data_IF_212308534330
#
_entry.id   IF_212308534330
#
_cell.length_a   1.000
_cell.length_b   1.000
_cell.length_c   1.000
_cell.angle_alpha   90.00
_cell.angle_beta   90.00
_cell.angle_gamma   90.00
#
_symmetry.space_group_name_H-M   'P 1'
#
loop_
_entity.id
_entity.type
_entity.pdbx_description
1 polymer ?
#
# COMPACT_ATOMS: atom_id res chain seq x y z
N UNK A 1 -7.04 -5.80 -10.74
CA UNK A 1 -7.05 -5.46 -9.72
C UNK A 1 -6.51 -5.76 -8.53
N UNK A 2 -6.23 -7.14 -8.96
CA UNK A 2 -5.24 -7.96 -7.75
C UNK A 2 -3.76 -7.54 -7.65
N UNK A 3 -3.54 -7.31 -8.50
CA UNK A 3 -2.12 -6.92 -8.43
C UNK A 3 -1.68 -5.77 -7.80
N UNK A 4 -2.73 -5.53 -7.00
CA UNK A 4 -2.60 -4.11 -6.11
C UNK A 4 -3.21 -3.71 -4.84
N UNK A 5 -3.23 -4.00 -4.00
CA UNK A 5 -4.35 -4.00 -3.13
C UNK A 5 -5.10 -5.12 -2.50
N UNK A 6 -5.02 -6.56 -3.15
CA UNK A 6 -5.68 -7.58 -3.33
C UNK A 6 -7.52 -7.21 -3.70
N UNK A 7 -8.00 -7.37 -2.81
CA UNK A 7 -9.73 -7.17 -2.59
C UNK A 7 -9.86 -5.63 -2.66
N UNK A 8 -8.71 -4.53 -2.67
CA UNK A 8 -9.02 -3.32 -2.70
C UNK A 8 -9.38 -2.62 -4.19
N UNK A 9 -10.06 -1.70 -5.12
CA UNK A 9 -10.40 -1.53 -5.95
C UNK A 9 -9.92 -0.53 -6.62
N UNK A 10 -8.37 -0.11 -6.07
CA UNK A 10 -7.50 1.11 -6.89
C UNK A 10 -7.38 1.17 -7.48
N UNK A 11 -7.37 0.15 -8.65
CA UNK A 11 -6.53 0.35 -10.16
C UNK A 11 -7.78 0.65 -10.84
N UNK A 12 -9.17 0.24 -11.01
CA UNK A 12 -10.47 0.85 -11.64
C UNK A 12 -10.60 1.80 -10.98
N UNK A 13 -10.38 2.29 -9.51
CA UNK A 13 -10.84 3.57 -9.33
C UNK A 13 -10.04 4.74 -9.92
N UNK A 14 -8.29 4.32 -9.99
CA UNK A 14 -7.59 5.08 -10.84
C UNK A 14 -8.13 5.46 -12.26
N UNK A 15 -8.44 4.37 -12.80
CA UNK A 15 -9.18 4.10 -14.22
C UNK A 15 -10.14 4.84 -14.90
N UNK A 16 -10.69 5.02 -13.87
CA UNK A 16 -12.22 5.22 -13.81
C UNK A 16 -13.19 6.42 -13.20
N UNK A 17 -13.18 6.28 -12.06
CA UNK A 17 -14.08 7.08 -11.21
C UNK A 17 -13.22 8.42 -10.85
N UNK A 18 -11.67 8.22 -10.94
CA UNK A 18 -11.15 9.79 -10.42
C UNK A 18 -10.33 10.48 -11.40
N UNK A 19 -10.72 9.72 -13.18
CA UNK A 19 -10.47 10.53 -14.27
C UNK A 19 -10.29 11.54 -14.07
N UNK A 20 -11.51 12.13 -13.54
CA UNK A 20 -11.85 13.94 -13.89
C UNK A 20 -10.57 14.69 -12.68
N UNK A 21 -9.90 13.86 -12.33
CA UNK A 21 -8.73 14.32 -11.36
C UNK A 21 -7.58 14.64 -11.92
N UNK A 22 -6.79 15.35 -11.23
CA UNK A 22 -5.51 15.63 -11.53
C UNK A 22 -5.01 15.06 -10.17
N UNK A 23 -3.92 13.51 -10.31
CA UNK A 23 -4.32 12.72 -8.93
C UNK A 23 -2.50 14.02 -8.60
N UNK A 24 -2.53 14.16 -7.31
CA UNK A 24 -1.30 15.12 -6.51
C UNK A 24 -0.52 13.57 -5.68
N UNK A 25 -0.93 13.20 -5.22
CA UNK A 25 -0.61 12.65 -4.09
C UNK A 25 -1.18 10.92 -4.21
N UNK A 26 -0.66 9.52 -4.04
CA UNK A 26 -1.16 8.43 -3.33
C UNK A 26 -0.12 7.99 -2.25
N UNK A 27 -0.44 7.58 -1.26
CA UNK A 27 0.14 6.96 0.09
C UNK A 27 -0.71 5.90 0.38
N UNK A 28 -0.17 4.58 0.67
CA UNK A 28 -0.60 3.42 0.75
C UNK A 28 0.31 2.09 1.97
N UNK A 29 -0.52 1.85 2.60
CA UNK A 29 -0.33 0.94 3.12
C UNK A 29 -0.27 -0.04 2.69
N UNK A 30 0.56 -0.92 1.67
CA UNK A 30 0.63 -1.80 0.25
C UNK A 30 0.74 -3.50 0.75
N UNK A 31 1.29 -3.33 2.11
CA UNK A 31 1.62 -4.79 2.56
C UNK A 31 1.14 -5.07 3.71
N UNK A 32 0.51 -6.55 3.81
CA UNK A 32 -0.33 -6.60 5.11
C UNK A 32 0.81 -7.71 6.09
N UNK A 33 1.73 -7.94 5.47
CA UNK A 33 2.73 -8.45 6.38
C UNK A 33 3.53 -7.76 7.46
N UNK A 34 4.21 -6.54 6.78
CA UNK A 34 4.53 -5.57 7.73
C UNK A 34 3.99 -4.91 8.37
N UNK A 35 2.60 -4.06 7.35
CA UNK A 35 1.64 -3.51 8.86
C UNK A 35 1.21 -4.63 10.18
N UNK A 36 0.94 -5.83 9.35
CA UNK A 36 0.66 -6.62 10.54
C UNK A 36 2.06 -6.35 11.89
N UNK A 37 3.62 -7.39 11.19
CA UNK A 37 4.34 -6.90 12.68
C UNK A 37 4.72 -5.65 12.37
N UNK A 38 4.61 -4.40 12.12
CA UNK A 38 4.81 -3.49 12.99
C UNK A 38 3.43 -2.86 13.78
N UNK A 39 2.32 -3.25 13.62
CA UNK A 39 1.36 -3.25 14.68
C UNK A 39 1.79 -4.52 15.74
N UNK A 40 1.50 -5.41 15.89
CA UNK A 40 1.99 -6.57 16.50
C UNK A 40 3.26 -5.90 17.75
N UNK A 41 4.46 -5.43 17.10
CA UNK A 41 5.62 -4.80 17.66
C UNK A 41 5.56 -3.63 18.46
N UNK A 42 4.25 -2.68 18.02
CA UNK A 42 4.07 -1.41 18.86
C UNK A 42 2.91 -2.00 20.22
N UNK A 43 1.82 -2.78 19.67
CA UNK A 43 1.26 -3.60 20.55
C UNK A 43 1.39 -4.39 21.75
N UNK A 44 2.45 -5.16 21.55
CA UNK A 44 2.88 -6.19 22.24
C UNK A 44 4.57 -5.79 22.99
N UNK A 45 4.85 -4.71 22.45
CA UNK A 45 6.51 -4.30 22.63
C UNK A 45 7.51 -5.71 22.15
N UNK A 46 7.69 -5.97 21.73
CA UNK A 46 7.90 -7.44 20.98
C UNK A 46 8.92 -6.87 19.99
N UNK A 47 9.87 -7.78 19.80
CA UNK A 47 10.95 -7.49 18.62
C UNK A 47 10.65 -8.16 17.37
N UNK A 48 11.75 -7.42 16.04
CA UNK A 48 11.45 -7.87 14.82
C UNK A 48 11.07 -9.67 14.52
N UNK A 49 12.15 -10.18 15.19
CA UNK A 49 12.55 -11.35 14.80
C UNK A 49 11.40 -12.41 15.47
N UNK A 50 11.07 -11.76 16.87
CA UNK A 50 9.61 -12.65 17.40
C UNK A 50 8.33 -12.45 16.60
N UNK A 51 8.08 -11.12 16.35
CA UNK A 51 6.74 -11.32 15.67
C UNK A 51 6.77 -12.08 13.96
N UNK A 52 7.77 -11.54 13.20
CA UNK A 52 8.10 -12.41 12.05
C UNK A 52 7.78 -13.91 12.28
N UNK A 53 8.47 -14.46 13.53
CA UNK A 53 8.42 -16.07 13.60
C UNK A 53 6.49 -16.17 13.68
N UNK A 54 5.73 -15.37 14.37
CA UNK A 54 4.92 -15.27 14.58
C UNK A 54 3.52 -14.89 13.55
N UNK A 55 4.26 -14.10 12.29
CA UNK A 55 3.76 -14.01 10.94
C UNK A 55 3.59 -15.17 10.31
N UNK A 56 5.20 -15.61 10.37
CA UNK A 56 5.28 -16.93 9.62
C UNK A 56 4.23 -18.29 9.71
N UNK A 57 3.88 -18.43 11.33
CA UNK A 57 3.19 -19.58 11.98
C UNK A 57 1.90 -19.39 11.72
N UNK A 58 1.34 -17.88 11.51
CA UNK A 58 0.12 -17.93 11.09
C UNK A 58 -0.09 -18.00 9.46
N UNK A 59 0.87 -17.89 8.47
CA UNK A 59 1.02 -17.88 7.30
C UNK A 59 0.84 -16.68 6.59
N UNK A 60 1.00 -15.35 7.57
CA UNK A 60 0.87 -14.35 6.75
C UNK A 60 2.47 -13.44 5.87
N UNK A 61 3.42 -14.15 6.88
CA UNK A 61 4.92 -14.02 5.92
C UNK A 61 5.47 -15.68 5.53
N UNK A 62 5.72 -15.71 4.26
CA UNK A 62 6.67 -16.85 3.72
C UNK A 62 7.84 -16.82 4.18
N UNK A 63 8.43 -18.38 3.84
CA UNK A 63 9.56 -18.68 4.45
C UNK A 63 11.02 -17.70 4.47
N UNK A 64 10.95 -17.05 3.27
CA UNK A 64 11.73 -16.00 2.56
C UNK A 64 10.69 -14.93 2.63
N UNK A 65 10.79 -14.03 3.57
CA UNK A 65 9.86 -12.41 3.56
C UNK A 65 10.68 -11.58 3.16
N UNK A 66 11.67 -11.56 2.68
CA UNK A 66 12.68 -10.55 1.86
C UNK A 66 12.14 -9.52 1.45
N UNK A 67 11.15 -10.04 0.10
CA UNK A 67 10.57 -8.98 -0.45
C UNK A 67 9.46 -8.17 0.29
N UNK A 68 9.04 -9.22 1.24
CA UNK A 68 8.34 -7.92 2.29
C UNK A 68 8.83 -7.46 3.11
N UNK A 69 9.42 -8.02 4.22
CA UNK A 69 10.06 -6.72 5.03
C UNK A 69 11.14 -6.10 4.86
N UNK A 70 11.61 -5.90 3.27
CA UNK A 70 12.44 -5.03 2.61
C UNK A 70 11.76 -3.91 1.70
N UNK A 71 10.63 -4.22 1.68
CA UNK A 71 9.79 -3.41 1.13
C UNK A 71 9.51 -3.36 0.01
N UNK A 72 10.03 -4.22 -0.86
CA UNK A 72 10.01 -4.67 -2.04
C UNK A 72 9.04 -4.71 -3.01
N UNK A 73 8.01 -5.54 -2.23
CA UNK A 73 6.67 -5.64 -2.77
C UNK A 73 5.92 -4.82 -2.63
N UNK A 74 6.11 -3.46 -1.59
CA UNK A 74 5.08 -2.19 -1.80
C UNK A 74 6.28 -1.28 -2.80
N UNK A 75 6.95 -1.09 -3.21
CA UNK A 75 7.84 -0.46 -4.33
C UNK A 75 7.46 -0.94 -5.36
N UNK A 76 6.96 -1.91 -6.05
CA UNK A 76 6.54 -2.74 -7.36
C UNK A 76 5.22 -2.18 -7.17
N UNK A 77 4.48 -2.10 -5.89
CA UNK A 77 2.93 -1.85 -5.83
C UNK A 77 2.76 -0.03 -6.34
N UNK A 78 3.59 0.79 -5.71
CA UNK A 78 3.37 2.16 -5.61
C UNK A 78 3.89 2.35 -7.14
N UNK A 79 5.07 1.83 -7.56
CA UNK A 79 5.23 1.83 -8.93
C UNK A 79 4.73 1.73 -9.90
N UNK A 80 3.60 0.69 -9.89
CA UNK A 80 2.30 0.21 -10.99
C UNK A 80 0.98 1.75 -10.46
N UNK A 81 0.75 2.22 -9.60
CA UNK A 81 -0.51 2.79 -8.80
C UNK A 81 0.40 4.10 -9.65
N UNK A 82 1.31 4.97 -9.14
CA UNK A 82 2.06 6.05 -9.69
C UNK A 82 2.19 6.50 -11.15
N UNK A 83 2.20 4.76 -12.02
CA UNK A 83 2.27 4.91 -13.47
C UNK A 83 0.94 5.06 -13.91
N UNK A 84 -0.10 4.63 -13.38
CA UNK A 84 -1.59 4.87 -13.88
C UNK A 84 -1.65 5.99 -13.37
N UNK A 85 -1.27 6.43 -12.64
CA UNK A 85 -2.01 8.12 -11.75
C UNK A 85 -1.54 9.28 -12.42
N UNK A 86 -0.15 9.09 -12.89
CA UNK A 86 0.73 9.90 -14.01
C UNK A 86 0.14 9.95 -15.36
N UNK A 87 0.16 8.80 -15.74
CA UNK A 87 0.26 8.34 -16.75
C UNK A 87 1.32 8.74 -17.57
N UNK A 88 2.51 8.12 -16.47
CA UNK A 88 3.96 8.13 -17.45
C UNK A 88 4.80 6.78 -16.27
N UNK A 89 5.31 6.23 -17.01
CA UNK A 89 5.78 5.09 -16.88
C UNK A 89 7.13 5.11 -15.69
N UNK A 90 6.73 4.39 -14.38
CA UNK A 90 8.25 4.38 -13.33
C UNK A 90 8.55 3.20 -13.00
N UNK A 91 9.99 3.27 -12.98
CA UNK A 91 10.61 2.38 -12.74
C UNK A 91 10.72 1.42 -11.54
N UNK A 92 10.61 0.79 -10.82
CA UNK A 92 10.97 0.39 -9.49
C UNK A 92 12.09 0.47 -9.16
N UNK A 93 12.97 -0.08 -10.13
CA UNK A 93 14.73 0.56 -9.04
C UNK A 93 15.16 2.15 -8.98
N UNK A 94 14.21 2.97 -9.94
CA UNK A 94 14.38 4.24 -9.35
C UNK A 94 13.41 5.32 -8.04
N UNK A 95 12.75 4.04 -7.35
CA UNK A 95 12.09 4.44 -5.93
C UNK A 95 13.29 3.96 -4.89
N UNK A 96 13.35 5.03 -4.53
CA UNK A 96 14.03 4.74 -3.05
C UNK A 96 13.57 4.14 -2.06
N UNK A 97 13.72 2.87 -1.52
CA UNK A 97 13.03 1.84 -0.70
C UNK A 97 13.70 1.47 0.36
N UNK A 98 13.44 1.78 1.43
CA UNK A 98 13.74 0.85 2.86
C UNK A 98 12.69 0.11 3.59
N UNK A 99 13.04 -1.50 3.96
CA UNK A 99 11.92 -1.57 4.81
C UNK A 99 12.15 -1.99 6.15
N UNK A 100 11.30 -2.54 6.75
CA UNK A 100 11.02 -2.37 8.21
C UNK A 100 12.39 -3.50 9.01
N UNK A 101 13.14 -3.90 8.55
CA UNK A 101 14.09 -4.71 9.06
C UNK A 101 15.12 -3.96 10.47
N UNK A 102 15.10 -2.88 10.33
CA UNK A 102 16.44 -1.93 11.32
C UNK A 102 14.95 -1.52 12.62
N UNK A 103 13.25 -1.28 12.33
CA UNK A 103 12.71 -1.26 12.92
C UNK A 103 12.95 -1.70 14.84
N UNK A 104 13.09 -1.17 15.52
CA UNK A 104 12.93 -1.88 17.13
C UNK A 104 12.38 -1.86 17.93
N UNK A 105 12.27 -2.09 19.14
CA UNK A 105 11.46 -2.01 19.92
C UNK A 105 11.61 -0.60 20.63
N UNK A 106 12.32 0.17 20.77
CA UNK A 106 13.12 1.56 21.20
C UNK A 106 12.36 2.32 20.09
N UNK A 107 11.97 1.98 18.76
CA UNK A 107 11.52 3.16 17.99
C UNK A 107 10.01 3.04 18.23
N UNK A 108 9.52 1.96 18.22
CA UNK A 108 7.89 2.27 18.94
C UNK A 108 7.52 2.33 19.67
N UNK A 109 8.21 2.59 21.27
CA UNK A 109 8.23 3.56 22.45
C UNK A 109 8.10 5.03 22.21
N UNK A 110 9.23 5.50 21.58
CA UNK A 110 9.35 6.57 20.84
C UNK A 110 8.28 7.00 19.89
N UNK A 111 8.11 6.66 19.20
CA UNK A 111 6.77 7.02 18.49
C UNK A 111 5.09 7.03 19.17
N UNK A 112 5.30 6.62 20.45
CA UNK A 112 4.16 5.62 21.13
C UNK A 112 3.90 7.29 21.59
N UNK A 113 5.06 7.26 22.61
CA UNK A 113 5.81 8.75 23.81
C UNK A 113 5.46 9.99 22.24
N UNK A 114 4.79 10.20 21.48
CA UNK A 114 4.87 11.37 20.18
C UNK A 114 3.70 11.47 20.02
N UNK A 115 2.84 10.49 20.24
CA UNK A 115 1.51 9.79 20.14
C UNK A 115 1.19 9.80 18.46
N UNK A 116 2.41 8.85 17.96
CA UNK A 116 2.50 8.52 16.54
C UNK A 116 2.43 6.72 16.61
N UNK A 117 2.62 6.62 15.51
CA UNK A 117 2.71 5.33 14.98
C UNK A 117 3.60 5.26 13.95
N UNK A 118 4.71 3.63 13.76
CA UNK A 118 5.11 3.43 12.62
C UNK A 118 4.45 2.65 11.58
N UNK A 119 4.46 3.05 10.33
CA UNK A 119 4.04 2.47 9.46
C UNK A 119 4.78 2.04 7.87
N UNK A 120 4.91 1.35 7.37
CA UNK A 120 5.18 1.00 6.49
C UNK A 120 4.93 1.99 5.19
N UNK A 121 4.91 2.99 4.48
CA UNK A 121 4.68 3.86 3.68
C UNK A 121 4.95 3.75 2.14
N UNK A 122 4.38 3.72 1.07
CA UNK A 122 4.62 3.45 0.14
C UNK A 122 3.86 5.14 -0.73
N UNK A 123 4.45 5.62 -0.92
CA UNK A 123 4.18 7.10 -1.20
C UNK A 123 4.75 7.55 -2.87
N UNK A 124 3.75 8.23 -3.24
CA UNK A 124 4.15 8.98 -4.27
C UNK A 124 3.42 10.62 -4.41
N UNK A 125 4.24 11.38 -5.22
CA UNK A 125 3.66 13.07 -5.08
C UNK A 125 4.20 13.56 -6.27
N UNK A 126 3.34 14.58 -6.87
CA UNK A 126 3.45 15.21 -7.99
C UNK A 126 4.02 16.15 -7.55
N UNK A 127 4.89 17.14 -8.39
CA UNK A 127 5.87 18.37 -8.25
C UNK A 127 5.93 18.66 -9.11
N UNK A 128 5.07 20.08 -9.77
CA UNK A 128 5.16 20.11 -11.07
C UNK A 128 4.97 19.32 -12.09
N UNK A 129 5.65 19.55 -13.00
CA UNK A 129 5.58 18.40 -14.45
C UNK A 129 6.80 16.76 -14.44
N UNK A 130 7.28 16.85 -12.58
CA UNK A 130 7.60 15.90 -11.78
C UNK A 130 6.76 14.77 -11.08
N UNK A 131 7.78 13.49 -10.92
CA UNK A 131 7.41 13.49 -9.83
C UNK A 131 7.67 12.43 -8.90
N UNK A 132 7.84 11.75 -7.52
CA UNK A 132 8.49 10.98 -6.68
C UNK A 132 7.95 9.99 -6.28
N UNK A 133 8.57 8.87 -6.11
CA UNK A 133 8.21 8.01 -5.05
C UNK A 133 8.87 7.21 -3.96
N UNK A 134 8.62 7.10 -2.70
CA UNK A 134 9.43 6.31 -1.76
C UNK A 134 8.50 5.14 -1.26
N UNK A 135 9.54 3.96 -0.44
CA UNK A 135 9.11 3.03 0.16
C UNK A 135 9.63 3.47 1.63
N UNK A 136 9.38 3.47 2.96
CA UNK A 136 9.81 3.54 3.80
C UNK A 136 8.93 3.23 5.31
N UNK A 137 9.82 3.00 6.45
CA UNK A 137 8.59 3.41 7.63
C UNK A 137 8.67 4.93 8.16
N UNK A 138 7.49 5.47 8.39
CA UNK A 138 7.17 6.56 7.93
C UNK A 138 6.23 6.87 9.90
N UNK A 139 6.83 7.92 10.42
CA UNK A 139 6.05 8.62 11.69
C UNK A 139 4.66 8.76 11.25
N UNK A 140 3.79 8.49 12.10
CA UNK A 140 2.36 8.22 11.31
C UNK A 140 1.14 9.49 12.37
N UNK A 141 1.27 10.53 12.34
CA UNK A 141 0.29 10.86 13.39
C UNK A 141 -1.55 10.68 13.24
N UNK A 142 -2.02 10.93 14.57
CA UNK A 142 -3.30 10.78 14.87
C UNK A 142 -4.23 11.09 14.09
N UNK A 143 -3.89 12.21 13.60
CA UNK A 143 -4.70 13.46 12.41
C UNK A 143 -4.95 12.54 11.11
N UNK A 144 -3.62 11.91 10.44
CA UNK A 144 -3.66 11.03 9.44
C UNK A 144 -4.74 9.58 9.55
N UNK A 145 -5.62 10.04 8.30
CA UNK A 145 -6.31 8.14 8.10
C UNK A 145 -5.47 6.89 8.12
N UNK A 146 -4.64 7.01 7.67
CA UNK A 146 -4.00 6.06 7.64
C UNK A 146 -3.08 5.19 9.15
N UNK A 147 -3.49 6.15 10.11
CA UNK A 147 -3.11 5.76 11.34
C UNK A 147 -3.70 4.50 12.36
N UNK A 148 -5.00 4.80 11.63
CA UNK A 148 -6.17 3.59 12.42
C UNK A 148 -5.76 1.83 11.26
N UNK A 149 -4.82 2.44 10.33
CA UNK A 149 -4.85 1.28 9.66
C UNK A 149 -4.40 -0.14 9.91
N UNK A 150 -4.79 -1.13 11.06
CA UNK A 150 -3.96 -2.11 11.31
C UNK A 150 -4.01 -3.19 11.22
N UNK A 151 -2.99 -4.51 11.70
CA UNK A 151 -3.03 -5.91 11.85
C UNK A 151 -2.93 -5.88 10.11
N UNK A 152 -3.60 -7.03 9.55
CA UNK A 152 -3.24 -7.36 8.02
C UNK A 152 -3.84 -6.39 6.81
N UNK A 153 -4.73 -5.63 6.95
CA UNK A 153 -5.70 -4.50 6.00
C UNK A 153 -4.07 -3.73 5.91
N UNK A 154 -4.93 -3.49 4.74
CA UNK A 154 -4.38 -2.22 3.91
C UNK A 154 -5.05 -0.72 3.59
N UNK A 155 -4.75 -0.06 3.34
CA UNK A 155 -5.08 1.17 2.65
C UNK A 155 -4.42 2.01 1.52
N UNK A 156 -5.14 2.43 0.60
CA UNK A 156 -4.26 3.61 -0.05
C UNK A 156 -5.41 5.06 -0.50
N UNK A 157 -4.60 5.69 0.05
CA UNK A 157 -5.16 7.10 0.21
C UNK A 157 -4.90 7.71 -1.21
N UNK A 158 -5.81 8.54 -1.61
CA UNK A 158 -5.19 9.71 -3.05
C UNK A 158 -5.89 10.74 -2.54
N UNK A 159 -5.14 11.83 -2.80
CA UNK A 159 -5.27 13.42 -2.91
C UNK A 159 -5.02 13.91 -4.48
N UNK A 160 -6.73 14.14 -4.88
CA UNK A 160 -6.61 14.84 -6.24
C UNK A 160 -7.61 16.57 -6.26
N UNK A 161 -7.43 17.05 -7.19
CA UNK A 161 -7.16 18.31 -7.14
C UNK A 161 -8.50 19.00 -6.98
N UNK A 162 -9.54 18.27 -7.27
CA UNK A 162 -11.00 18.26 -7.43
C UNK A 162 -11.53 18.20 -6.16
N UNK A 163 -11.19 16.40 -6.10
CA UNK A 163 -12.06 15.66 -4.97
C UNK A 163 -11.58 15.71 -3.55
N UNK A 164 -10.53 16.30 -3.43
CA UNK A 164 -9.72 16.46 -2.40
C UNK A 164 -8.82 14.73 -1.90
N UNK A 165 -9.42 14.25 -1.17
CA UNK A 165 -9.04 13.51 -0.21
C UNK A 165 -10.03 12.10 -0.42
N UNK A 166 -9.52 11.15 -0.77
CA UNK A 166 -10.10 9.91 -1.21
C UNK A 166 -9.64 8.68 -0.07
N UNK A 167 -9.80 7.44 0.38
CA UNK A 167 -9.29 6.47 1.38
C UNK A 167 -9.58 5.20 0.74
N UNK A 168 -9.37 4.27 -0.04
CA UNK A 168 -9.57 3.02 0.31
C UNK A 168 -8.81 2.05 0.63
N UNK A 169 -9.98 1.33 2.11
CA UNK A 169 -9.49 0.43 2.96
C UNK A 169 -9.58 -0.58 2.70
N UNK A 170 -9.16 -1.89 3.19
CA UNK A 170 -9.86 -3.29 2.57
C UNK A 170 -8.82 -4.85 3.08
N UNK A 171 -8.90 -5.21 2.66
CA UNK A 171 -8.03 -6.65 2.69
C UNK A 171 -6.95 -6.61 1.23
N UNK A 172 -6.06 -6.38 2.02
CA UNK A 172 -4.96 -6.18 0.88
C UNK A 172 -4.48 -7.46 0.24
N UNK A 173 -4.64 -8.90 0.79
CA UNK A 173 -4.45 -10.05 0.47
C UNK A 173 -5.44 -11.49 0.89
N UNK A 174 -5.60 -12.35 0.35
CA UNK A 174 -6.45 -13.43 0.64
C UNK A 174 -7.14 -14.08 -0.08
N UNK A 175 -7.40 -15.35 -0.03
CA UNK A 175 -8.17 -16.29 -1.01
C UNK A 175 -9.73 -15.66 -1.81
N UNK A 176 -10.32 -15.19 -0.57
CA UNK A 176 -11.43 -14.48 -1.34
C UNK A 176 -10.98 -13.16 -1.87
N UNK A 177 -10.60 -12.01 -1.52
CA UNK A 177 -10.77 -10.91 -1.59
C UNK A 177 -10.02 -10.82 -3.11
N UNK A 178 -8.54 -11.64 -3.52
CA UNK A 178 -8.31 -11.91 -4.57
C UNK A 178 -9.09 -12.54 -5.43
N UNK A 179 -9.85 -13.79 -5.49
CA UNK A 179 -10.48 -14.44 -6.26
C UNK A 179 -11.88 -13.09 -6.54
N UNK A 180 -12.46 -12.39 -5.54
CA UNK A 180 -13.19 -11.48 -5.67
C UNK A 180 -12.73 -10.29 -7.06
N UNK A 181 -11.55 -9.48 -6.86
CA UNK A 181 -10.97 -8.90 -7.31
C UNK A 181 -11.17 -9.27 -8.84
N UNK A 182 -10.07 -10.98 -8.63
CA UNK A 182 -10.03 -11.61 -10.67
C UNK A 182 -11.83 -11.94 -11.01
N UNK A 183 -12.42 -12.33 -10.34
CA UNK A 183 -14.07 -12.16 -10.83
C UNK A 183 -14.51 -11.17 -11.62
N UNK A 184 -13.92 -9.86 -10.66
CA UNK A 184 -14.87 -8.57 -11.02
C UNK A 184 -14.09 -8.23 -12.19
N UNK A 185 -13.04 -8.50 -12.83
CA UNK A 185 -12.43 -7.92 -14.02
C UNK A 185 -12.32 -9.33 -15.36
N UNK A 186 -12.91 -10.39 -14.38
CA UNK A 186 -13.60 -10.88 -15.90
C UNK A 186 -15.01 -10.70 -16.03
N UNK A 187 -15.78 -10.21 -15.02
CA UNK A 187 -17.30 -9.82 -15.43
C UNK A 187 -16.99 -8.41 -16.15
N UNK A 188 -16.04 -7.36 -15.95
CA UNK A 188 -16.15 -6.38 -16.75
C UNK A 188 -15.40 -6.71 -17.83
N UNK A 189 -14.41 -7.76 -18.52
CA UNK A 189 -13.78 -7.36 -19.64
C UNK A 189 -15.21 -8.07 -20.58
N UNK A 190 -16.04 -9.26 -20.15
CA UNK A 190 -17.15 -9.50 -20.22
C UNK A 190 -18.26 -8.70 -20.93
N UNK A 191 -18.21 -7.69 -20.44
CA UNK A 191 -19.28 -6.69 -20.77
C UNK A 191 -18.65 -5.83 -21.81
N UNK A 192 -17.55 -5.86 -22.23
CA UNK A 192 -16.93 -5.06 -23.15
C UNK A 192 -16.11 -5.78 -24.11
N UNK A 193 -16.83 -7.05 -24.36
CA UNK A 193 -16.37 -7.94 -25.33
C UNK A 193 -16.38 -7.03 -27.01
N UNK A 194 -17.07 -6.36 -26.75
CA UNK A 194 -17.29 -6.11 -28.64
C UNK A 194 -16.74 -4.28 -28.70
N UNK A 195 -16.27 -4.04 -27.46
CA UNK A 195 -15.60 -2.34 -27.51
C UNK A 195 -14.36 -2.40 -27.16
N UNK A 196 -13.93 -1.50 -27.88
CA UNK A 196 -11.85 -1.74 -27.64
C UNK A 196 -11.80 -0.50 -26.71
N UNK A 197 -11.40 -0.82 -25.41
CA UNK A 197 -11.49 0.14 -24.39
C UNK A 197 -9.86 0.42 -24.75
N UNK A 198 -9.18 1.46 -25.27
CA UNK A 198 -7.86 1.90 -24.92
C UNK A 198 -7.51 2.38 -23.75
N UNK A 199 -6.86 1.64 -23.12
CA UNK A 199 -6.23 2.14 -21.85
C UNK A 199 -5.15 3.45 -21.81
N UNK A 200 -5.51 4.64 -21.49
CA UNK A 200 -4.10 5.23 -21.67
C UNK A 200 -3.09 5.25 -21.07
#
# INVERSE_FOLDING_TARGET
>A
EASCGGGIPIIRALNSSLTADEIDEITGILNGTTNYMLYKMSTENCDFDTVLKEAQAKGYAEADPTADVGGADACRKIAILSSLAYGKFLKYEDIYTEGITKITPADMEYAKELGMTIKLLATSRRIGDSFYAMVAPFLVGQSSPLYSVNDVFNAVFVHGNMLGDAMFYGSGAGKLPTASAVVGDIVDAAKHLHVNIVTN
#
